data_IF_926716019546
#
_entry.id   IF_926716019546
#
_cell.length_a   1.000
_cell.length_b   1.000
_cell.length_c   1.000
_cell.angle_alpha   90.00
_cell.angle_beta   90.00
_cell.angle_gamma   90.00
#
_symmetry.space_group_name_H-M   'P 1'
#
loop_
_entity.id
_entity.type
_entity.pdbx_description
1 polymer ?
#
# COMPACT_ATOMS: atom_id res chain seq x y z
N UNK A 1 2.78 4.85 4.19
CA UNK A 1 2.28 5.77 3.34
C UNK A 1 3.09 5.72 1.92
N UNK A 2 2.37 5.72 0.99
CA UNK A 2 3.45 5.38 -0.13
C UNK A 2 3.38 6.71 -1.21
N UNK A 3 4.58 6.53 -1.81
CA UNK A 3 4.52 7.99 -2.97
C UNK A 3 5.22 6.91 -4.04
N UNK A 4 5.10 8.14 -5.44
CA UNK A 4 5.40 7.95 -6.73
C UNK A 4 6.82 8.00 -6.97
N UNK A 5 6.98 7.18 -8.09
CA UNK A 5 8.73 7.04 -8.40
C UNK A 5 9.38 8.11 -8.65
N UNK A 6 9.02 9.07 -9.29
CA UNK A 6 9.55 10.92 -9.55
C UNK A 6 9.53 11.58 -8.05
N UNK A 7 8.28 11.20 -6.60
CA UNK A 7 8.77 12.17 -5.70
C UNK A 7 9.89 11.06 -5.01
N UNK A 8 10.13 9.74 -4.83
CA UNK A 8 11.07 8.81 -4.33
C UNK A 8 12.59 9.31 -4.89
N UNK A 9 12.22 9.12 -6.54
CA UNK A 9 13.60 9.74 -6.85
C UNK A 9 14.09 11.58 -6.69
N UNK A 10 13.41 12.14 -6.39
CA UNK A 10 13.63 13.58 -5.84
C UNK A 10 14.45 13.64 -4.85
N UNK A 11 13.80 12.70 -3.58
CA UNK A 11 13.95 12.22 -2.41
C UNK A 11 15.38 11.64 -2.35
N UNK A 12 15.67 11.01 -3.02
CA UNK A 12 16.87 10.17 -3.37
C UNK A 12 17.73 10.98 -4.02
N UNK A 13 17.62 12.11 -4.56
CA UNK A 13 18.62 12.73 -5.45
C UNK A 13 19.00 13.69 -3.96
N UNK A 14 18.55 14.40 -3.31
CA UNK A 14 18.76 14.97 -1.86
C UNK A 14 19.84 14.31 -0.84
N UNK A 15 19.78 12.81 -1.09
CA UNK A 15 20.43 11.92 -0.40
C UNK A 15 21.89 11.31 -1.31
N UNK A 16 22.42 11.60 -2.24
CA UNK A 16 22.91 11.46 -3.28
C UNK A 16 22.89 9.74 -3.85
N UNK A 17 22.01 9.27 -3.70
CA UNK A 17 21.58 7.70 -4.15
C UNK A 17 21.14 8.30 -5.81
N UNK A 18 22.04 7.80 -6.83
CA UNK A 18 22.06 8.36 -7.84
C UNK A 18 21.00 7.72 -8.78
N UNK A 19 20.37 8.35 -9.45
CA UNK A 19 19.16 8.48 -10.02
C UNK A 19 19.06 9.00 -11.32
N UNK A 20 18.12 8.42 -12.11
CA UNK A 20 18.21 9.30 -13.45
C UNK A 20 17.70 10.42 -13.24
N UNK A 21 17.68 11.62 -13.99
CA UNK A 21 17.06 12.80 -14.21
C UNK A 21 16.10 13.30 -15.27
N UNK A 22 14.25 13.57 -14.51
CA UNK A 22 13.49 13.61 -15.19
C UNK A 22 12.38 14.82 -14.73
N UNK A 23 11.30 15.10 -15.12
CA UNK A 23 10.77 16.08 -15.08
C UNK A 23 8.87 15.00 -15.15
N UNK A 24 8.33 16.11 -14.49
CA UNK A 24 6.46 15.55 -13.70
C UNK A 24 5.30 16.26 -14.86
N UNK A 25 4.53 15.77 -15.03
CA UNK A 25 3.57 16.46 -15.51
C UNK A 25 2.52 15.97 -14.93
N UNK A 26 1.95 16.68 -14.10
CA UNK A 26 0.76 16.69 -12.82
C UNK A 26 -0.82 17.02 -14.31
N UNK A 27 -0.35 17.44 -14.96
CA UNK A 27 -1.86 17.90 -16.53
C UNK A 27 -1.33 17.71 -17.08
N UNK A 28 -2.15 17.54 -18.23
CA UNK A 28 -2.02 17.43 -19.10
C UNK A 28 -1.34 18.31 -20.54
N UNK A 29 -1.64 19.34 -20.20
CA UNK A 29 -1.22 20.69 -20.64
C UNK A 29 0.32 21.16 -20.10
N UNK A 30 0.70 20.32 -19.38
CA UNK A 30 2.19 20.81 -19.02
C UNK A 30 3.30 19.55 -19.55
N UNK A 31 2.79 18.44 -20.24
CA UNK A 31 3.39 17.35 -20.75
C UNK A 31 4.42 17.72 -21.70
N UNK A 32 4.32 18.90 -22.98
CA UNK A 32 5.38 19.65 -23.64
C UNK A 32 6.34 20.00 -22.37
N UNK A 33 6.51 20.67 -21.45
CA UNK A 33 7.29 21.81 -20.74
C UNK A 33 7.89 20.39 -20.04
N UNK A 34 7.85 19.20 -19.82
CA UNK A 34 8.18 18.34 -18.62
C UNK A 34 9.28 17.30 -19.75
N UNK A 35 8.75 17.46 -20.89
CA UNK A 35 9.37 16.42 -21.74
C UNK A 35 10.40 17.57 -22.71
N UNK A 36 10.42 18.86 -22.72
CA UNK A 36 11.39 19.93 -22.61
C UNK A 36 12.45 20.03 -21.45
N UNK A 37 11.97 19.58 -20.84
CA UNK A 37 13.45 19.87 -19.62
C UNK A 37 14.16 18.60 -19.51
N UNK A 38 13.74 17.56 -19.87
CA UNK A 38 14.42 16.34 -20.42
C UNK A 38 15.40 16.06 -21.39
N UNK A 39 16.83 15.90 -21.78
CA UNK A 39 17.71 16.05 -22.18
C UNK A 39 17.61 14.33 -22.87
N UNK A 40 17.70 14.40 -24.20
CA UNK A 40 17.51 13.32 -25.22
C UNK A 40 19.01 12.56 -25.32
N UNK A 41 19.48 11.99 -25.96
CA UNK A 41 18.67 11.23 -27.37
C UNK A 41 17.49 10.45 -27.08
N UNK A 42 17.09 10.04 -25.64
CA UNK A 42 16.66 9.04 -25.59
C UNK A 42 15.72 9.21 -24.43
N UNK A 43 14.36 9.34 -24.16
CA UNK A 43 13.00 9.10 -23.91
C UNK A 43 12.67 8.67 -23.16
N UNK A 44 12.26 8.23 -21.81
CA UNK A 44 11.35 7.26 -20.99
C UNK A 44 10.44 7.88 -20.39
N UNK A 45 9.07 7.82 -20.84
CA UNK A 45 7.97 8.16 -20.41
C UNK A 45 7.02 7.06 -19.98
N UNK A 46 6.66 7.49 -18.38
CA UNK A 46 6.09 6.61 -17.18
C UNK A 46 5.19 6.95 -16.75
N UNK A 47 4.00 6.48 -16.51
CA UNK A 47 2.62 6.47 -15.99
C UNK A 47 3.52 6.66 -14.47
N UNK A 48 2.35 7.40 -13.30
CA UNK A 48 3.12 7.23 -12.08
C UNK A 48 1.36 7.11 -11.65
N UNK A 49 1.46 5.23 -10.85
CA UNK A 49 0.43 4.85 -10.41
C UNK A 49 1.02 4.28 -9.03
N UNK A 50 0.25 3.98 -7.95
CA UNK A 50 1.36 3.15 -7.05
C UNK A 50 0.64 1.50 -7.05
N UNK A 51 1.27 1.07 -8.08
CA UNK A 51 1.75 -0.54 -8.97
C UNK A 51 2.57 -0.84 -9.40
N UNK A 52 2.93 -1.86 -9.20
CA UNK A 52 3.97 -2.16 -9.99
C UNK A 52 3.90 -3.30 -11.24
N UNK A 53 4.70 -3.54 -12.17
CA UNK A 53 4.38 -4.11 -13.45
C UNK A 53 3.93 -3.22 -14.85
N UNK A 54 4.06 -1.95 -14.42
CA UNK A 54 3.73 -0.57 -15.12
C UNK A 54 4.17 -0.74 -16.60
N UNK A 55 5.35 -1.17 -16.84
CA UNK A 55 5.44 -1.47 -18.30
C UNK A 55 5.20 -2.80 -19.01
N UNK A 56 4.78 -3.99 -18.43
CA UNK A 56 3.85 -4.78 -19.20
C UNK A 56 2.29 -4.30 -19.44
N UNK A 57 1.57 -3.99 -18.18
CA UNK A 57 0.76 -2.65 -18.85
C UNK A 57 0.52 -1.67 -19.61
N UNK A 58 2.08 -1.35 -20.19
CA UNK A 58 2.00 -0.27 -21.55
C UNK A 58 2.18 0.75 -20.89
N UNK A 59 2.32 0.90 -19.31
CA UNK A 59 2.73 2.19 -18.98
C UNK A 59 4.08 2.93 -18.89
N UNK A 60 4.91 2.30 -19.43
CA UNK A 60 6.26 2.39 -19.91
C UNK A 60 6.76 2.17 -21.27
N UNK A 61 7.65 3.89 -21.78
CA UNK A 61 7.64 3.92 -23.24
C UNK A 61 9.01 4.52 -23.07
N UNK A 62 9.96 3.82 -24.18
CA UNK A 62 11.28 4.43 -24.84
C UNK A 62 10.93 4.92 -26.14
N UNK A 63 11.45 5.81 -26.52
CA UNK A 63 11.08 6.76 -27.59
C UNK A 63 12.46 7.64 -27.79
N UNK A 64 12.77 7.82 -28.94
CA UNK A 64 13.84 8.55 -29.69
C UNK A 64 14.04 10.17 -30.02
N UNK A 65 12.50 10.42 -29.99
CA UNK A 65 12.32 11.91 -30.43
C UNK A 65 10.89 12.29 -28.98
N UNK A 66 11.23 13.97 -28.98
CA UNK A 66 10.24 14.82 -28.10
C UNK A 66 9.25 14.45 -28.72
N UNK A 67 8.73 14.19 -30.19
CA UNK A 67 8.08 14.23 -30.67
C UNK A 67 6.99 13.21 -30.18
N UNK A 68 7.77 12.02 -30.11
CA UNK A 68 6.96 10.65 -29.50
C UNK A 68 6.78 10.46 -28.24
N UNK A 69 7.95 11.30 -27.23
CA UNK A 69 7.68 11.61 -26.09
C UNK A 69 6.49 11.79 -25.72
N UNK A 70 5.88 13.12 -26.27
CA UNK A 70 4.83 13.68 -25.94
C UNK A 70 3.80 13.11 -26.24
N UNK A 71 3.34 12.48 -27.43
CA UNK A 71 2.73 11.94 -28.16
C UNK A 71 1.81 10.41 -27.03
N UNK A 72 3.28 9.66 -26.82
CA UNK A 72 2.95 8.68 -25.82
C UNK A 72 2.69 9.31 -24.65
N UNK A 73 2.79 10.30 -24.07
CA UNK A 73 2.49 10.85 -22.96
C UNK A 73 1.18 11.20 -22.56
N UNK A 74 0.76 11.96 -23.97
CA UNK A 74 -0.79 12.19 -23.66
C UNK A 74 -1.67 11.34 -24.09
N UNK A 75 -1.15 9.94 -24.60
CA UNK A 75 -1.82 8.58 -24.70
C UNK A 75 -2.25 7.78 -22.98
N UNK A 76 -1.18 8.11 -22.42
CA UNK A 76 -0.79 7.59 -21.43
C UNK A 76 -1.97 8.40 -20.12
N UNK A 77 -1.67 9.45 -20.26
CA UNK A 77 -2.58 10.26 -19.18
C UNK A 77 -3.89 10.21 -19.63
N UNK A 78 -4.71 9.98 -18.20
CA UNK A 78 -5.80 9.76 -18.38
C UNK A 78 -6.74 8.17 -18.33
N UNK A 79 -5.41 7.28 -19.15
CA UNK A 79 -5.85 5.91 -19.15
C UNK A 79 -5.89 4.97 -18.52
N UNK A 80 -6.62 4.26 -18.08
CA UNK A 80 -7.05 3.06 -17.31
C UNK A 80 -5.56 1.81 -17.03
N UNK A 81 -4.48 2.08 -16.13
CA UNK A 81 -3.98 1.23 -16.57
C UNK A 81 -3.66 -0.17 -15.61
N UNK A 82 -4.05 -1.41 -16.51
CA UNK A 82 -4.15 -2.84 -15.76
C UNK A 82 -2.80 -3.18 -15.43
N UNK A 83 -2.20 -3.52 -14.66
CA UNK A 83 -1.21 -4.43 -14.14
C UNK A 83 -1.42 -5.80 -13.24
N UNK A 84 -0.75 -6.44 -13.36
CA UNK A 84 -1.45 -8.13 -12.24
C UNK A 84 -1.51 -7.19 -10.56
N UNK A 85 -0.74 -6.02 -10.23
CA UNK A 85 -1.53 -5.55 -8.95
C UNK A 85 -2.52 -4.48 -8.77
N UNK A 86 -2.63 -4.17 -9.88
CA UNK A 86 -4.15 -3.26 -10.22
C UNK A 86 -5.30 -4.06 -10.30
N UNK A 87 -5.19 -5.40 -10.62
CA UNK A 87 -6.21 -6.27 -10.86
C UNK A 87 -7.15 -5.90 -12.65
N UNK A 88 -8.14 -6.81 -12.62
CA UNK A 88 -8.63 -6.27 -14.24
C UNK A 88 -9.37 -4.36 -13.77
N UNK A 89 -9.63 -4.16 -12.68
CA UNK A 89 -10.25 -3.08 -12.28
C UNK A 89 -8.87 -1.59 -13.04
N UNK A 90 -8.25 -2.18 -13.16
CA UNK A 90 -6.96 -1.13 -13.33
C UNK A 90 -7.04 0.59 -12.39
N UNK A 91 -6.10 1.51 -12.77
CA UNK A 91 -5.81 2.10 -12.50
C UNK A 91 -5.94 3.81 -12.49
N UNK A 92 -6.68 4.49 -12.55
CA UNK A 92 -5.95 6.14 -13.87
C UNK A 92 -4.92 6.44 -13.86
N UNK A 93 -4.30 7.01 -14.69
CA UNK A 93 -3.10 7.36 -14.78
C UNK A 93 -2.66 9.01 -14.99
N UNK A 94 -3.47 9.51 -13.89
CA UNK A 94 -3.09 11.09 -13.27
C UNK A 94 -1.72 11.90 -13.33
N UNK A 95 -0.76 11.15 -13.80
CA UNK A 95 0.57 11.77 -13.82
C UNK A 95 1.44 10.93 -14.40
N UNK A 96 2.29 11.62 -15.07
CA UNK A 96 3.22 11.08 -15.90
C UNK A 96 4.37 12.28 -15.61
N UNK A 97 5.77 10.91 -15.44
CA UNK A 97 7.13 11.11 -15.62
C UNK A 97 8.00 10.27 -16.61
N UNK A 98 8.60 11.67 -17.08
CA UNK A 98 9.45 11.96 -17.96
C UNK A 98 11.41 11.87 -17.81
N UNK A 99 11.88 10.77 -17.96
CA UNK A 99 13.02 11.07 -18.04
C UNK A 99 13.99 10.60 -18.85
N UNK A 100 15.40 10.88 -18.77
CA UNK A 100 16.59 10.29 -19.71
C UNK A 100 16.79 9.04 -19.52
N UNK A 101 16.68 8.31 -20.84
CA UNK A 101 16.87 6.49 -21.26
C UNK A 101 18.47 6.08 -20.59
N UNK A 102 18.85 5.30 -20.25
CA UNK A 102 19.50 4.63 -19.81
C UNK A 102 20.37 3.71 -20.57
N UNK A 103 21.73 3.50 -21.12
CA UNK A 103 22.06 2.16 -21.55
C UNK A 103 22.39 1.24 -20.62
N UNK A 104 21.23 0.45 -20.89
CA UNK A 104 21.55 -0.80 -19.59
C UNK A 104 22.50 -1.96 -20.10
N UNK A 105 23.43 -2.21 -18.61
CA UNK A 105 24.68 -3.32 -19.49
C UNK A 105 24.14 -4.64 -18.32
N UNK A 106 23.70 -4.18 -17.19
CA UNK A 106 22.77 -5.34 -16.26
C UNK A 106 21.61 -4.88 -15.42
N UNK A 107 20.57 -5.54 -15.14
CA UNK A 107 19.77 -5.22 -14.36
C UNK A 107 19.87 -6.18 -13.03
N UNK A 108 19.48 -5.33 -11.81
CA UNK A 108 20.44 -6.02 -10.18
C UNK A 108 18.85 -5.39 -9.44
N UNK A 109 18.29 -6.47 -8.66
CA UNK A 109 17.59 -5.75 -7.52
C UNK A 109 17.71 -5.58 -6.17
N UNK A 110 17.61 -4.49 -5.29
CA UNK A 110 18.22 -3.77 -4.24
C UNK A 110 16.68 -3.36 -3.85
N UNK A 111 16.97 -3.80 -2.23
CA UNK A 111 15.75 -3.27 -1.36
C UNK A 111 16.29 -3.05 -0.37
N UNK A 112 15.71 -1.95 1.14
CA UNK A 112 16.35 -1.92 2.17
C UNK A 112 14.87 -2.01 2.87
N UNK A 113 14.56 -2.63 4.14
CA UNK A 113 12.89 -2.62 4.62
C UNK A 113 13.82 -3.08 6.59
N UNK A 114 12.54 -3.45 7.24
CA UNK A 114 12.27 -3.44 8.51
C UNK A 114 12.40 -5.32 8.51
N UNK A 115 13.43 -5.82 9.00
CA UNK A 115 12.92 -7.21 9.21
C UNK A 115 12.38 -7.27 10.65
N UNK A 116 11.34 -7.51 10.39
CA UNK A 116 10.73 -8.14 11.78
C UNK A 116 10.86 -8.74 12.84
N UNK A 117 11.35 -9.98 12.43
CA UNK A 117 11.76 -11.78 12.90
C UNK A 117 13.29 -11.37 13.94
N UNK A 118 14.09 -10.55 12.86
CA UNK A 118 15.01 -10.09 13.41
C UNK A 118 15.37 -8.74 14.14
N UNK A 119 14.60 -7.97 14.81
CA UNK A 119 14.45 -6.48 14.86
C UNK A 119 15.27 -5.74 14.23
N UNK A 120 15.80 -5.82 12.94
CA UNK A 120 16.70 -5.27 12.00
C UNK A 120 16.65 -4.75 11.18
N UNK A 121 17.28 -3.85 10.63
CA UNK A 121 17.38 -3.49 8.98
C UNK A 121 17.89 -4.40 7.73
N UNK A 122 17.38 -4.50 7.40
CA UNK A 122 18.30 -5.96 6.37
C UNK A 122 17.87 -5.33 4.61
N UNK A 123 19.25 -4.92 4.21
CA UNK A 123 18.72 -5.29 2.97
C UNK A 123 18.74 -6.65 2.15
N UNK A 124 18.11 -6.92 0.92
CA UNK A 124 17.47 -8.03 -0.04
C UNK A 124 17.94 -7.55 -1.16
N UNK A 125 19.06 -8.49 -1.99
CA UNK A 125 19.86 -8.09 -3.30
C UNK A 125 19.97 -9.40 -3.86
N UNK A 126 19.31 -8.97 -4.93
CA UNK A 126 19.34 -9.94 -6.28
C UNK A 126 20.19 -9.70 -7.52
N UNK A 127 21.17 -10.14 -8.36
CA UNK A 127 21.27 -10.34 -9.73
C UNK A 127 20.38 -10.35 -10.79
N UNK A 128 19.19 -10.83 -10.38
CA UNK A 128 17.98 -10.88 -11.24
C UNK A 128 17.16 -9.11 -11.18
N UNK A 129 17.55 -8.72 -11.66
CA UNK A 129 16.54 -7.38 -11.57
C UNK A 129 15.63 -6.71 -12.70
N UNK A 130 14.90 -6.16 -12.73
CA UNK A 130 13.81 -6.26 -13.61
C UNK A 130 12.50 -7.14 -13.63
N UNK A 131 12.51 -8.08 -12.12
CA UNK A 131 11.51 -8.60 -12.18
C UNK A 131 10.84 -8.90 -11.14
N UNK A 132 9.70 -9.76 -10.99
CA UNK A 132 9.26 -10.15 -9.72
C UNK A 132 9.77 -10.55 -8.75
N UNK A 133 10.44 -10.22 -7.46
CA UNK A 133 11.12 -10.63 -6.52
C UNK A 133 10.57 -11.38 -5.92
N UNK A 134 9.22 -11.87 -5.79
CA UNK A 134 8.47 -12.91 -5.33
C UNK A 134 8.59 -14.12 -5.80
N UNK A 135 8.45 -13.95 -7.13
CA UNK A 135 8.71 -15.11 -8.00
C UNK A 135 9.97 -15.78 -7.81
N UNK A 136 11.37 -14.80 -8.09
CA UNK A 136 12.60 -15.15 -7.67
C UNK A 136 12.70 -15.90 -6.48
N UNK A 137 12.60 -15.12 -5.24
CA UNK A 137 11.89 -15.97 -4.02
C UNK A 137 11.22 -17.36 -4.30
N UNK A 138 10.52 -17.61 -4.84
CA UNK A 138 9.78 -18.90 -4.72
C UNK A 138 10.88 -19.51 -5.90
N UNK A 139 11.41 -19.36 -6.86
CA UNK A 139 11.55 -20.38 -7.74
C UNK A 139 13.05 -20.70 -8.20
N UNK A 140 14.15 -19.54 -7.46
CA UNK A 140 15.31 -19.83 -7.46
C UNK A 140 15.78 -18.86 -5.97
N UNK A 141 15.58 -18.78 -4.70
CA UNK A 141 15.73 -18.63 -3.37
C UNK A 141 17.19 -18.44 -3.38
N UNK A 142 18.17 -19.07 -4.25
CA UNK A 142 19.22 -19.35 -3.95
C UNK A 142 19.95 -17.71 -4.92
N UNK A 143 19.30 -17.27 -5.69
CA UNK A 143 19.46 -15.91 -6.05
C UNK A 143 19.22 -14.95 -5.16
N UNK A 144 18.90 -14.99 -4.14
CA UNK A 144 18.08 -14.19 -3.25
C UNK A 144 19.42 -13.90 -2.03
N UNK A 145 20.44 -12.91 -1.65
CA UNK A 145 20.58 -12.84 0.01
C UNK A 145 20.45 -11.50 0.27
N UNK A 146 20.09 -11.71 1.63
CA UNK A 146 19.73 -10.93 3.32
C UNK A 146 20.60 -10.29 3.58
N UNK A 147 20.94 -9.16 4.16
CA UNK A 147 22.01 -8.91 4.76
C UNK A 147 21.62 -8.12 5.56
N UNK A 148 21.61 -8.42 7.00
CA UNK A 148 20.77 -7.67 8.11
C UNK A 148 21.97 -7.04 8.83
N UNK A 149 21.43 -5.87 9.27
CA UNK A 149 22.53 -4.68 9.31
C UNK A 149 22.30 -4.37 10.95
N UNK A 150 23.14 -4.11 11.90
CA UNK A 150 23.36 -4.05 13.33
C UNK A 150 23.27 -2.57 13.21
N UNK A 151 21.66 -2.32 14.03
CA UNK A 151 21.61 -0.93 14.41
C UNK A 151 21.77 -0.17 15.55
N UNK A 152 22.84 -0.95 15.78
CA UNK A 152 23.98 0.01 17.24
C UNK A 152 25.47 0.29 16.29
N UNK A 153 25.55 -0.09 15.03
CA UNK A 153 26.97 -0.18 14.52
C UNK A 153 26.66 0.29 13.10
N UNK A 154 25.68 0.41 12.69
CA UNK A 154 25.10 0.54 11.23
C UNK A 154 25.91 -0.11 9.66
N UNK A 155 26.02 0.11 8.62
CA UNK A 155 26.67 -0.12 7.39
C UNK A 155 28.15 -0.85 7.51
N UNK A 156 28.73 -1.74 7.33
CA UNK A 156 30.16 -2.31 7.49
C UNK A 156 30.31 -2.78 6.32
N UNK A 157 31.92 -2.62 6.26
CA UNK A 157 32.60 -3.20 4.91
C UNK A 157 32.62 -4.67 4.98
N UNK A 158 32.18 -5.04 5.81
CA UNK A 158 31.62 -6.69 5.61
C UNK A 158 30.39 -6.82 5.16
N UNK A 159 29.78 -5.75 4.94
CA UNK A 159 28.05 -6.18 4.70
C UNK A 159 27.74 -5.36 2.75
N UNK A 160 28.74 -4.32 2.83
CA UNK A 160 29.05 -3.89 1.22
C UNK A 160 29.67 -5.12 0.36
N UNK A 161 30.89 -5.80 0.95
CA UNK A 161 31.32 -6.94 0.52
C UNK A 161 30.17 -8.45 0.20
N UNK A 162 29.82 -8.45 0.93
CA UNK A 162 28.48 -9.48 0.90
C UNK A 162 27.76 -8.87 -0.20
N UNK A 163 26.95 -7.68 -0.25
CA UNK A 163 26.27 -7.10 -1.18
C UNK A 163 26.82 -7.34 -2.74
N UNK A 164 28.17 -6.83 -2.70
CA UNK A 164 28.78 -7.17 -3.73
C UNK A 164 29.37 -8.24 -4.31
N UNK A 165 29.63 -9.28 -3.68
CA UNK A 165 29.76 -10.48 -4.26
C UNK A 165 28.27 -11.19 -4.51
N UNK A 166 27.58 -10.86 -3.85
CA UNK A 166 25.73 -10.90 -4.12
C UNK A 166 25.72 -10.50 -5.66
N UNK A 167 25.85 -9.40 -6.31
CA UNK A 167 25.58 -8.89 -7.27
C UNK A 167 26.91 -8.99 -8.39
N UNK A 168 27.70 -9.85 -8.15
CA UNK A 168 29.11 -9.80 -9.25
C UNK A 168 29.60 -8.82 -9.27
N UNK A 169 30.04 -8.15 -8.40
CA UNK A 169 30.11 -6.42 -8.99
C UNK A 169 31.90 -6.45 -9.24
N UNK A 170 32.10 -6.02 -10.23
CA UNK A 170 33.84 -5.68 -10.34
C UNK A 170 34.18 -4.93 -9.29
N UNK A 171 35.24 -5.07 -9.00
CA UNK A 171 36.03 -3.91 -7.87
C UNK A 171 35.95 -2.17 -8.39
N UNK A 172 35.99 -1.93 -9.63
CA UNK A 172 35.80 -0.49 -9.99
C UNK A 172 34.62 -0.13 -9.61
N UNK A 173 33.34 -0.70 -8.70
CA UNK A 173 31.87 -0.58 -8.91
C UNK A 173 31.99 -0.50 -7.02
N UNK A 174 32.62 -1.34 -6.24
CA UNK A 174 32.55 -1.26 -5.10
C UNK A 174 32.43 0.13 -4.09
N UNK A 175 33.47 1.10 -4.64
CA UNK A 175 33.19 2.45 -4.08
C UNK A 175 31.77 2.93 -4.04
N UNK A 176 31.38 2.95 -5.69
CA UNK A 176 29.74 3.17 -5.64
C UNK A 176 28.73 2.36 -4.62
N UNK A 177 29.02 1.29 -4.97
CA UNK A 177 28.10 0.24 -4.01
C UNK A 177 28.11 1.29 -2.81
N UNK A 178 29.33 0.84 -2.29
CA UNK A 178 29.41 1.50 -0.74
C UNK A 178 28.58 3.07 -0.67
N UNK A 179 29.04 3.72 -1.41
CA UNK A 179 27.96 5.12 -1.24
C UNK A 179 26.89 4.88 -1.36
N UNK A 180 26.32 4.05 -2.24
CA UNK A 180 24.52 3.98 -2.57
C UNK A 180 24.21 2.91 -1.31
N UNK A 181 25.10 2.23 -0.73
CA UNK A 181 24.20 1.26 0.64
C UNK A 181 24.32 2.28 1.52
N UNK A 182 25.37 3.13 1.86
CA UNK A 182 25.41 3.83 3.40
C UNK A 182 24.38 5.11 2.83
N UNK A 183 24.01 5.53 2.11
CA UNK A 183 23.39 6.77 2.01
C UNK A 183 21.81 6.01 1.87
N UNK A 184 21.21 4.99 1.12
CA UNK A 184 20.28 4.39 1.46
C UNK A 184 19.48 4.00 2.84
N UNK A 185 20.52 3.03 3.57
CA UNK A 185 20.64 3.47 5.03
C UNK A 185 20.64 4.67 5.99
N UNK A 186 21.11 5.65 5.74
CA UNK A 186 21.00 7.12 5.72
C UNK A 186 19.72 7.32 5.57
N UNK A 187 19.12 7.32 4.60
CA UNK A 187 17.48 7.89 3.65
C UNK A 187 16.53 7.26 4.72
N UNK A 188 16.65 5.54 4.41
CA UNK A 188 15.80 4.72 5.24
C UNK A 188 14.91 5.23 6.88
N UNK A 189 16.80 5.25 7.71
CA UNK A 189 16.51 5.69 9.08
C UNK A 189 15.72 7.25 9.19
N UNK A 190 16.34 8.00 8.87
CA UNK A 190 16.19 9.53 8.60
C UNK A 190 14.93 9.78 8.27
N UNK A 191 14.21 9.11 7.72
CA UNK A 191 13.19 9.41 6.64
C UNK A 191 12.23 8.26 7.55
N UNK A 192 12.11 7.40 8.21
CA UNK A 192 11.26 6.11 8.60
C UNK A 192 10.78 6.07 7.94
N UNK A 193 11.40 5.50 6.76
CA UNK A 193 11.06 4.07 5.77
C UNK A 193 10.94 2.58 6.29
N UNK A 194 9.27 2.33 5.50
CA UNK A 194 9.41 1.08 5.82
C UNK A 194 9.89 0.21 4.61
N UNK A 195 10.15 0.56 3.46
CA UNK A 195 10.41 -0.41 2.46
C UNK A 195 11.20 1.05 1.35
N UNK A 196 12.81 0.31 1.29
CA UNK A 196 12.80 1.54 0.06
C UNK A 196 13.17 0.40 -0.95
N UNK A 197 12.63 0.50 -2.32
CA UNK A 197 13.22 -0.61 -3.19
C UNK A 197 13.73 -0.07 -4.30
N UNK A 198 14.36 -0.86 -4.90
CA UNK A 198 15.04 -0.24 -6.08
C UNK A 198 14.91 -1.44 -7.05
N UNK A 199 14.24 -1.40 -8.15
CA UNK A 199 14.17 -2.52 -9.00
C UNK A 199 13.67 -2.31 -10.64
N UNK A 200 14.50 -2.25 -11.48
CA UNK A 200 15.89 -2.77 -11.15
C UNK A 200 17.05 -1.34 -10.59
N UNK A 201 18.00 -1.64 -10.18
CA UNK A 201 19.11 -0.87 -9.57
C UNK A 201 19.52 -1.71 -11.20
N UNK A 202 21.00 -0.45 -11.91
CA UNK A 202 20.99 -1.08 -12.94
C UNK A 202 22.85 -0.42 -13.18
N UNK A 203 23.50 -1.32 -13.93
CA UNK A 203 24.99 -0.78 -14.26
C UNK A 203 24.93 -0.47 -15.59
N UNK A 204 25.48 0.94 -15.78
CA UNK A 204 25.19 1.34 -16.87
C UNK A 204 26.21 1.00 -17.90
N UNK A 205 26.53 0.72 -19.41
CA UNK A 205 27.51 0.98 -20.33
C UNK A 205 28.73 1.48 -19.61
N UNK A 206 28.68 2.76 -19.29
CA UNK A 206 29.64 3.55 -18.70
C UNK A 206 30.25 3.04 -17.02
N UNK A 207 29.73 1.87 -16.64
CA UNK A 207 29.94 1.49 -15.39
C UNK A 207 29.73 2.24 -14.32
N UNK A 208 28.78 2.62 -14.38
CA UNK A 208 27.98 3.35 -13.50
C UNK A 208 27.25 2.64 -12.61
N UNK A 209 26.32 2.46 -11.22
CA UNK A 209 24.91 2.11 -10.47
C UNK A 209 24.28 3.45 -10.59
N UNK A 210 22.73 2.96 -10.95
CA UNK A 210 22.04 3.77 -11.14
C UNK A 210 20.36 3.25 -10.82
N UNK A 211 19.57 4.00 -9.84
CA UNK A 211 18.15 3.56 -9.28
C UNK A 211 17.87 3.97 -10.82
N UNK A 212 16.97 2.67 -11.52
CA UNK A 212 15.96 3.32 -12.89
C UNK A 212 14.57 3.48 -12.41
N UNK A 213 14.30 2.61 -11.10
CA UNK A 213 12.74 2.60 -10.73
C UNK A 213 12.80 2.70 -9.14
N UNK A 214 12.21 3.18 -8.72
CA UNK A 214 11.76 3.47 -6.84
C UNK A 214 10.54 3.14 -6.46
N UNK A 215 10.82 2.33 -5.56
CA UNK A 215 9.46 2.12 -4.59
C UNK A 215 9.97 2.90 -3.06
N UNK A 216 9.04 3.43 -2.48
CA UNK A 216 9.46 3.81 -1.47
C UNK A 216 7.84 4.23 -0.36
N UNK A 217 8.18 3.45 0.54
CA UNK A 217 6.96 3.14 1.40
C UNK A 217 7.97 4.00 3.21
N UNK A 218 6.77 4.73 3.54
CA UNK A 218 7.21 5.04 5.25
C UNK A 218 6.17 4.83 6.05
N UNK A 219 6.77 4.60 7.31
CA UNK A 219 5.63 4.51 8.21
C UNK A 219 5.03 5.15 8.75
N UNK A 220 3.27 5.29 8.59
CA UNK A 220 2.27 6.17 9.13
C UNK A 220 2.99 6.88 10.05
N UNK A 221 2.76 5.87 11.38
CA UNK A 221 3.02 6.42 12.80
C UNK A 221 3.93 7.73 12.59
N UNK A 222 4.98 7.83 11.74
CA UNK A 222 5.99 8.71 11.68
C UNK A 222 5.96 9.73 11.10
N UNK A 223 4.96 10.25 10.31
CA UNK A 223 4.73 10.69 9.38
C UNK A 223 4.33 12.42 10.18
N UNK A 224 4.34 12.59 11.58
CA UNK A 224 3.95 13.48 12.48
C UNK A 224 5.01 14.47 12.70
N UNK A 225 6.25 13.57 12.02
CA UNK A 225 7.21 14.36 12.33
C UNK A 225 8.15 14.59 11.48
N UNK A 226 7.55 14.12 10.07
CA UNK A 226 7.69 14.58 8.69
C UNK A 226 6.88 15.15 7.47
N UNK A 227 6.38 16.45 7.67
CA UNK A 227 5.67 17.02 7.26
C UNK A 227 5.94 17.21 5.74
N UNK A 228 6.94 17.26 5.11
CA UNK A 228 7.68 16.97 3.47
C UNK A 228 7.42 16.26 3.33
N UNK A 229 7.41 14.70 3.88
CA UNK A 229 6.94 13.48 3.36
C UNK A 229 5.19 13.46 3.35
N UNK A 230 4.61 14.03 4.18
CA UNK A 230 3.25 13.76 4.18
C UNK A 230 2.69 14.84 2.71
N UNK A 231 3.24 15.62 2.46
CA UNK A 231 2.68 16.98 1.81
C UNK A 231 3.33 15.63 0.27
N UNK A 232 3.58 14.78 0.00
CA UNK A 232 3.84 13.77 -0.81
C UNK A 232 2.50 13.32 -1.29
N UNK A 233 1.97 13.13 -0.51
CA UNK A 233 0.84 12.15 -0.14
C UNK A 233 -0.33 12.77 -1.28
N UNK A 234 -0.62 11.63 -2.19
CA UNK A 234 -1.91 11.03 -3.14
C UNK A 234 -2.93 10.87 -2.91
N UNK A 235 -4.40 11.54 -2.56
CA UNK A 235 -5.20 10.80 -2.32
C UNK A 235 -6.09 10.26 -3.17
N UNK A 236 -5.82 10.16 -4.76
CA UNK A 236 -5.88 9.06 -5.67
C UNK A 236 -5.60 8.22 -5.83
N UNK A 237 -4.76 7.79 -5.10
CA UNK A 237 -4.41 6.62 -5.18
C UNK A 237 -4.36 5.67 -4.27
N UNK A 238 -5.17 6.63 -3.30
CA UNK A 238 -5.61 5.72 -2.29
C UNK A 238 -7.31 4.76 -2.50
N UNK A 239 -7.79 3.89 -1.75
CA UNK A 239 -9.03 3.62 -1.73
C UNK A 239 -9.72 4.45 -1.27
N UNK A 240 -11.28 4.79 -2.08
CA UNK A 240 -12.11 5.70 -1.93
C UNK A 240 -12.41 5.24 -0.43
N UNK A 241 -13.16 4.02 0.34
CA UNK A 241 -13.26 3.74 0.83
C UNK A 241 -12.42 4.06 2.16
N UNK A 242 -11.46 3.99 2.27
CA UNK A 242 -9.94 4.02 3.04
C UNK A 242 -10.09 5.53 3.56
N UNK A 243 -9.93 5.89 2.42
CA UNK A 243 -9.77 7.78 2.23
C UNK A 243 -11.00 8.26 3.46
N UNK A 244 -12.18 8.10 3.02
CA UNK A 244 -13.31 8.24 3.66
C UNK A 244 -13.83 7.87 5.53
N UNK A 245 -13.47 6.06 5.52
CA UNK A 245 -13.12 6.17 6.60
C UNK A 245 -11.87 6.57 7.86
N UNK A 246 -10.83 7.00 7.07
CA UNK A 246 -9.89 8.10 7.83
C UNK A 246 -9.97 9.38 8.58
N UNK A 247 -11.16 10.10 7.53
CA UNK A 247 -11.94 11.39 7.91
C UNK A 247 -13.02 11.15 9.27
N UNK A 248 -12.90 9.78 9.79
CA UNK A 248 -14.06 9.50 10.87
C UNK A 248 -12.70 8.85 11.58
N UNK A 249 -11.79 8.68 11.73
CA UNK A 249 -10.95 8.00 12.59
C UNK A 249 -11.08 6.29 12.92
N UNK A 250 -11.50 5.78 11.36
CA UNK A 250 -11.79 4.41 11.69
C UNK A 250 -10.62 3.78 10.56
N UNK A 251 -10.35 2.69 11.10
CA UNK A 251 -9.47 1.89 10.60
C UNK A 251 -10.07 1.08 9.37
N UNK A 252 -9.80 1.19 8.55
CA UNK A 252 -10.76 0.32 7.06
C UNK A 252 -9.64 0.23 6.06
N UNK A 253 -10.05 -1.48 6.06
CA UNK A 253 -9.18 -1.77 4.79
C UNK A 253 -10.01 -2.68 3.73
N UNK A 254 -10.36 -2.14 2.29
CA UNK A 254 -11.24 -2.87 1.66
C UNK A 254 -10.75 -4.20 1.13
N UNK A 255 -11.66 -5.05 1.45
CA UNK A 255 -11.80 -6.59 0.76
C UNK A 255 -11.90 -6.60 -0.65
N UNK A 256 -12.32 -8.16 -0.88
CA UNK A 256 -13.04 -8.66 -2.12
C UNK A 256 -14.35 -9.22 -1.92
N UNK A 257 -14.35 -9.30 -0.69
CA UNK A 257 -15.98 -10.49 -0.24
C UNK A 257 -17.12 -9.73 -0.38
N UNK A 258 -18.32 -9.96 0.32
CA UNK A 258 -19.80 -10.39 0.19
C UNK A 258 -20.41 -9.34 1.73
N UNK A 259 -19.55 -9.92 2.59
CA UNK A 259 -19.83 -9.83 3.84
C UNK A 259 -19.20 -8.39 4.41
N UNK A 260 -20.18 -7.60 4.97
CA UNK A 260 -19.78 -6.24 5.68
C UNK A 260 -19.03 -6.84 6.79
N UNK A 261 -17.83 -5.87 7.40
CA UNK A 261 -17.95 -5.82 8.93
C UNK A 261 -17.24 -5.10 9.84
N UNK A 262 -18.28 -5.03 10.71
CA UNK A 262 -18.06 -4.00 11.78
C UNK A 262 -17.64 -4.23 13.34
N UNK A 263 -16.07 -4.11 13.63
CA UNK A 263 -16.12 -4.63 15.08
C UNK A 263 -15.39 -3.67 15.53
N UNK A 264 -15.12 -3.78 17.55
CA UNK A 264 -14.36 -2.91 18.17
C UNK A 264 -12.80 -3.97 17.95
N UNK A 265 -11.99 -3.05 18.06
CA UNK A 265 -10.81 -3.93 18.00
C UNK A 265 -9.86 -4.80 17.16
N UNK A 266 -8.52 -4.51 16.79
CA UNK A 266 -8.17 -4.94 15.60
C UNK A 266 -8.18 -6.89 15.88
N UNK A 267 -7.81 -6.85 16.70
CA UNK A 267 -7.30 -8.22 16.97
C UNK A 267 -9.05 -9.36 16.84
N UNK A 268 -9.74 -8.77 17.52
CA UNK A 268 -11.11 -9.56 17.04
C UNK A 268 -11.72 -8.97 15.55
N UNK A 269 -11.56 -8.24 15.36
CA UNK A 269 -11.36 -7.93 13.26
C UNK A 269 -11.46 -9.11 12.87
N UNK A 270 -10.08 -9.41 13.24
CA UNK A 270 -8.97 -10.26 12.36
C UNK A 270 -9.75 -11.42 12.67
N UNK A 271 -9.87 -11.93 13.95
CA UNK A 271 -10.58 -13.17 14.44
C UNK A 271 -12.21 -13.81 13.59
N UNK A 272 -12.56 -12.11 13.30
CA UNK A 272 -14.09 -11.72 12.53
C UNK A 272 -13.79 -12.63 11.38
N UNK A 273 -13.12 -12.11 10.51
CA UNK A 273 -12.54 -12.14 9.11
C UNK A 273 -12.53 -13.82 9.01
N UNK A 274 -11.47 -14.30 9.77
CA UNK A 274 -11.18 -15.57 9.89
C UNK A 274 -12.17 -16.68 10.17
N UNK A 275 -12.90 -16.68 10.73
CA UNK A 275 -13.90 -17.41 11.22
C UNK A 275 -15.26 -17.38 9.83
N UNK A 276 -15.55 -16.46 9.31
CA UNK A 276 -16.27 -16.14 8.12
C UNK A 276 -15.54 -16.58 6.84
N UNK A 277 -14.42 -16.81 7.07
CA UNK A 277 -13.88 -17.61 5.49
C UNK A 277 -13.99 -19.27 6.32
N UNK A 278 -13.56 -19.84 7.39
CA UNK A 278 -13.60 -21.00 7.98
C UNK A 278 -15.32 -21.67 7.87
N UNK A 279 -16.04 -20.59 7.50
CA UNK A 279 -17.73 -20.99 7.22
C UNK A 279 -17.75 -20.60 5.70
N UNK A 280 -16.85 -20.54 5.27
CA UNK A 280 -17.17 -20.32 3.49
C UNK A 280 -17.36 -18.82 2.84
N UNK A 281 -17.44 -18.07 3.56
CA UNK A 281 -17.69 -16.82 3.34
C UNK A 281 -16.95 -15.88 2.78
N UNK A 282 -17.62 -14.88 2.67
CA UNK A 282 -15.84 -14.17 2.01
C UNK A 282 -15.77 -12.50 2.51
N UNK A 283 -15.36 -11.94 3.44
CA UNK A 283 -15.23 -10.46 4.04
C UNK A 283 -14.91 -9.70 3.17
N UNK A 284 -15.96 -8.33 3.36
CA UNK A 284 -15.92 -7.24 2.12
C UNK A 284 -15.14 -6.15 2.93
N UNK A 285 -14.80 -6.35 3.78
CA UNK A 285 -13.93 -5.14 4.24
C UNK A 285 -13.00 -5.67 5.92
N UNK A 286 -12.39 -5.18 6.08
CA UNK A 286 -11.51 -4.96 7.40
C UNK A 286 -12.56 -3.92 8.20
N UNK A 287 -12.55 -4.03 9.81
CA UNK A 287 -13.00 -2.43 9.69
C UNK A 287 -13.17 -2.46 11.54
N UNK A 288 -12.23 -1.73 12.34
CA UNK A 288 -11.92 -1.40 13.67
C UNK A 288 -12.62 -0.22 14.19
N UNK A 289 -14.28 0.08 14.79
CA UNK A 289 -14.19 1.33 15.21
C UNK A 289 -13.60 1.66 16.60
N UNK A 290 -13.00 0.97 16.83
CA UNK A 290 -11.91 1.34 17.88
C UNK A 290 -12.82 1.14 19.37
N UNK A 291 -12.34 1.58 20.69
CA UNK A 291 -12.26 1.31 21.88
C UNK A 291 -13.24 2.33 22.37
N UNK A 292 -13.73 3.34 21.74
CA UNK A 292 -14.43 4.53 22.27
C UNK A 292 -15.43 5.48 21.00
N UNK A 293 -15.56 4.04 20.36
CA UNK A 293 -16.69 4.32 19.30
C UNK A 293 -17.84 5.34 20.03
N UNK A 294 -18.28 6.47 19.66
CA UNK A 294 -19.65 7.40 19.13
C UNK A 294 -20.87 7.10 18.22
N UNK A 295 -21.92 7.73 18.92
CA UNK A 295 -22.67 7.04 17.70
C UNK A 295 -22.78 7.59 16.10
N UNK A 296 -21.95 9.04 15.98
CA UNK A 296 -21.26 9.26 14.87
C UNK A 296 -20.46 8.55 14.24
N UNK A 297 -19.54 7.77 14.78
CA UNK A 297 -18.43 6.66 14.39
C UNK A 297 -18.99 5.63 13.59
N UNK A 298 -19.95 5.09 14.70
CA UNK A 298 -21.21 4.16 14.39
C UNK A 298 -21.91 3.91 13.03
N UNK A 299 -21.88 5.23 12.43
CA UNK A 299 -23.19 5.37 11.39
C UNK A 299 -22.45 5.76 10.37
N UNK A 300 -21.02 6.71 10.72
CA UNK A 300 -20.42 6.83 9.28
C UNK A 300 -19.86 5.11 8.81
N UNK A 301 -19.27 4.12 10.05
CA UNK A 301 -19.12 3.32 9.57
C UNK A 301 -20.03 2.35 9.00
N UNK A 302 -21.44 2.16 9.21
CA UNK A 302 -22.41 1.36 8.20
C UNK A 302 -22.68 2.07 6.61
N UNK A 303 -22.64 3.91 6.87
CA UNK A 303 -22.44 4.52 5.69
C UNK A 303 -21.68 3.98 4.59
N UNK A 304 -20.35 3.92 4.93
CA UNK A 304 -19.11 3.43 4.62
C UNK A 304 -19.16 1.95 3.63
N UNK A 305 -19.62 0.88 4.81
CA UNK A 305 -19.92 -0.33 4.43
C UNK A 305 -21.13 -1.02 3.24
N UNK A 306 -22.17 0.25 3.31
CA UNK A 306 -23.61 0.35 2.77
C UNK A 306 -23.14 0.66 0.79
N UNK A 307 -21.92 2.05 1.22
CA UNK A 307 -21.85 2.32 -0.33
C UNK A 307 -21.14 1.70 -1.03
N UNK A 308 -20.15 0.18 -0.36
CA UNK A 308 -19.80 -0.97 -1.01
C UNK A 308 -21.17 -1.80 -1.59
N UNK A 309 -21.38 -1.43 -3.05
CA UNK A 309 -22.00 -2.28 -3.62
C UNK A 309 -22.37 -3.72 -3.72
N UNK A 310 -20.89 -4.66 -3.68
CA UNK A 310 -20.58 -5.56 -3.72
C UNK A 310 -21.42 -6.27 -2.55
N UNK A 311 -21.67 -5.37 -1.11
CA UNK A 311 -22.32 -5.93 0.57
C UNK A 311 -23.31 -6.47 -0.15
N UNK A 312 -23.72 -7.64 0.79
CA UNK A 312 -25.25 -8.35 0.98
C UNK A 312 -25.10 -8.77 1.78
N UNK A 313 -24.52 -8.32 3.13
CA UNK A 313 -25.18 -8.51 4.65
C UNK A 313 -23.82 -8.33 5.52
N UNK A 314 -24.00 -7.68 6.79
CA UNK A 314 -23.14 -7.17 7.31
C UNK A 314 -22.90 -8.17 8.91
N UNK A 315 -22.11 -8.03 9.14
CA UNK A 315 -21.69 -8.44 10.54
C UNK A 315 -21.10 -7.74 11.68
N UNK A 316 -22.19 -7.23 12.82
CA UNK A 316 -21.25 -6.30 13.63
C UNK A 316 -21.11 -6.84 14.92
N UNK A 317 -19.64 -7.37 15.31
CA UNK A 317 -19.37 -8.38 16.29
C UNK A 317 -18.54 -7.22 17.20
N UNK A 318 -19.49 -6.84 18.72
CA UNK A 318 -18.64 -5.80 19.63
C UNK A 318 -18.27 -6.50 20.86
N UNK A 319 -17.21 -6.92 21.05
CA UNK A 319 -17.00 -6.79 22.72
C UNK A 319 -16.51 -5.66 23.54
N UNK A 320 -17.44 -5.47 24.58
CA UNK A 320 -17.85 -4.62 25.57
C UNK A 320 -17.05 -4.14 26.27
N UNK A 321 -15.82 -3.59 26.57
CA UNK A 321 -15.09 -3.23 27.45
C UNK A 321 -15.14 -1.99 28.33
N UNK A 322 -14.30 -1.03 27.86
CA UNK A 322 -14.84 0.79 27.99
C UNK A 322 -15.64 1.05 27.44
N UNK A 323 -15.98 0.70 25.98
CA UNK A 323 -17.06 0.52 25.54
C UNK A 323 -18.46 -0.11 25.90
N UNK A 324 -19.51 0.15 26.09
CA UNK A 324 -20.63 -0.34 26.71
C UNK A 324 -21.33 -0.88 25.51
N UNK A 325 -22.10 -2.01 25.50
CA UNK A 325 -23.11 -2.62 24.49
C UNK A 325 -24.34 -1.46 24.00
N UNK A 326 -25.26 -1.32 25.77
CA UNK A 326 -26.12 -0.46 25.31
C UNK A 326 -25.58 0.83 24.31
N UNK A 327 -24.28 1.98 24.61
CA UNK A 327 -24.29 2.62 23.92
C UNK A 327 -24.14 2.40 22.65
N UNK A 328 -23.32 1.26 22.17
CA UNK A 328 -23.77 0.80 20.25
C UNK A 328 -24.51 0.25 19.96
N UNK A 329 -25.35 -0.38 20.61
CA UNK A 329 -26.70 -0.93 20.39
C UNK A 329 -28.08 0.21 19.96
N UNK A 330 -27.77 1.52 20.44
CA UNK A 330 -27.82 2.28 20.59
C UNK A 330 -27.85 3.20 19.22
N UNK A 331 -26.97 3.21 18.52
CA UNK A 331 -25.96 3.58 17.21
C UNK A 331 -26.26 2.15 16.39
N UNK A 332 -26.06 1.37 16.46
CA UNK A 332 -26.50 0.19 15.64
C UNK A 332 -27.99 0.87 15.14
N UNK A 333 -29.27 0.49 16.05
CA UNK A 333 -30.39 0.99 16.05
C UNK A 333 -30.50 1.86 14.74
N UNK A 334 -30.17 3.20 15.48
CA UNK A 334 -30.28 4.86 14.92
C UNK A 334 -29.62 4.67 13.10
N UNK A 335 -27.70 4.25 13.45
CA UNK A 335 -27.60 4.18 11.83
C UNK A 335 -28.45 3.42 11.31
N UNK A 336 -29.33 2.12 11.02
CA UNK A 336 -29.70 1.34 10.41
C UNK A 336 -31.44 1.66 10.46
N UNK A 337 -31.80 2.53 11.29
CA UNK A 337 -33.01 3.21 10.85
C UNK A 337 -32.84 4.66 9.51
N UNK A 338 -31.60 4.98 10.05
CA UNK A 338 -31.67 6.66 9.11
C UNK A 338 -31.26 6.30 7.39
N UNK A 339 -30.28 4.67 7.55
CA UNK A 339 -29.89 4.34 6.18
C UNK A 339 -31.04 3.59 5.38
N UNK A 340 -31.72 2.73 6.52
CA UNK A 340 -33.17 2.25 5.63
C UNK A 340 -32.14 1.17 5.07
N UNK A 341 -31.30 -0.06 6.01
CA UNK A 341 -30.58 -0.65 5.83
C UNK A 341 -31.52 -1.90 5.14
N UNK A 342 -31.10 -3.11 4.18
CA UNK A 342 -31.78 -3.53 3.12
C UNK A 342 -31.04 -5.03 3.48
N UNK A 343 -30.08 -4.95 3.42
CA UNK A 343 -29.42 -6.45 3.58
C UNK A 343 -29.39 -7.11 5.19
N UNK A 344 -29.34 -7.87 5.17
CA UNK A 344 -29.08 -8.93 6.29
C UNK A 344 -28.18 -8.35 7.32
N UNK A 345 -28.74 -7.80 8.62
CA UNK A 345 -28.06 -7.40 9.73
C UNK A 345 -27.62 -8.77 11.35
N UNK A 346 -26.62 -9.11 11.08
CA UNK A 346 -26.22 -9.70 12.29
C UNK A 346 -25.51 -9.06 13.09
N UNK A 347 -25.80 -9.40 14.63
CA UNK A 347 -25.32 -8.78 15.54
C UNK A 347 -25.12 -9.47 16.88
N UNK A 348 -23.31 -9.42 16.96
CA UNK A 348 -23.10 -9.96 18.57
C UNK A 348 -22.35 -8.73 19.40
N UNK A 349 -23.37 -9.33 20.18
CA UNK A 349 -22.53 -8.32 21.94
C UNK A 349 -22.42 -9.55 22.56
N UNK A 350 -21.30 -8.70 23.49
CA UNK A 350 -20.58 -9.20 24.77
C UNK A 350 -19.54 -8.53 25.87
N UNK A 351 -19.83 -8.28 26.86
CA UNK A 351 -18.84 -7.75 27.40
C UNK A 351 -20.28 -6.38 28.25
N UNK A 352 -19.51 -5.27 28.69
CA UNK A 352 -20.36 -4.36 29.46
C UNK A 352 -21.32 -4.02 29.25
N UNK A 353 -22.57 -4.06 29.66
CA UNK A 353 -23.90 -4.10 29.49
C UNK A 353 -24.37 -4.47 28.47
N UNK A 354 -24.04 -6.37 28.05
CA UNK A 354 -24.53 -6.91 27.01
C UNK A 354 -26.43 -6.73 27.01
N UNK A 355 -26.53 -7.47 28.50
CA UNK A 355 -28.01 -7.29 28.67
C UNK A 355 -29.04 -6.21 28.14
N UNK A 356 -28.51 -5.32 28.42
CA UNK A 356 -29.11 -3.77 27.91
C UNK A 356 -28.93 -3.90 26.25
N UNK A 357 -28.15 -3.88 25.64
CA UNK A 357 -27.55 -3.86 24.50
C UNK A 357 -28.62 -4.55 23.97
N UNK A 358 -28.64 -6.09 23.64
CA UNK A 358 -29.53 -6.99 23.58
C UNK A 358 -31.17 -6.53 23.59
N UNK A 359 -31.20 -5.87 25.16
CA UNK A 359 -32.90 -5.46 24.81
C UNK A 359 -33.39 -4.60 23.82
N UNK A 360 -31.89 -3.53 23.63
CA UNK A 360 -32.42 -2.11 22.66
C UNK A 360 -32.52 -3.07 21.35
N UNK A 361 -31.37 -3.77 20.82
CA UNK A 361 -31.57 -4.73 19.41
C UNK A 361 -33.05 -5.41 19.37
N UNK A 362 -33.74 -6.47 20.41
CA UNK A 362 -35.20 -6.67 20.25
C UNK A 362 -36.01 -6.20 20.21
N UNK A 363 -35.76 -5.00 20.49
CA UNK A 363 -37.32 -3.85 20.99
C UNK A 363 -36.96 -3.23 19.73
N UNK A 364 -35.77 -3.05 19.12
CA UNK A 364 -35.84 -2.59 17.47
C UNK A 364 -36.77 -2.63 16.77
N UNK A 365 -37.32 -1.52 15.90
CA UNK A 365 -38.46 -2.30 14.65
C UNK A 365 -37.70 -2.77 13.47
N UNK A 366 -36.12 -2.36 13.38
CA UNK A 366 -35.36 -3.39 12.35
C UNK A 366 -35.45 -4.64 12.17
N UNK A 367 -34.79 -5.40 11.52
CA UNK A 367 -34.66 -6.81 11.17
C UNK A 367 -33.42 -6.75 11.90
N UNK A 368 -33.22 -7.09 13.07
CA UNK A 368 -31.70 -7.37 13.21
C UNK A 368 -31.93 -9.31 14.05
N UNK A 369 -30.89 -9.68 13.63
CA UNK A 369 -30.28 -10.94 13.80
C UNK A 369 -29.64 -10.88 15.28
N UNK A 370 -29.70 -11.38 16.04
CA UNK A 370 -28.71 -11.46 17.37
C UNK A 370 -27.93 -13.18 17.35
N UNK A 371 -27.01 -12.71 17.51
CA UNK A 371 -25.72 -13.82 17.65
C UNK A 371 -25.44 -13.95 19.23
N UNK A 372 -25.34 -15.39 19.79
CA UNK A 372 -24.81 -15.76 20.92
C UNK A 372 -23.34 -15.80 20.97
N UNK A 373 -22.28 -16.17 20.34
CA UNK A 373 -20.84 -15.86 20.47
C UNK A 373 -20.27 -15.95 18.78
N UNK A 374 -19.35 -16.15 18.37
CA UNK A 374 -18.18 -15.57 17.50
C UNK A 374 -18.77 -16.74 16.18
N UNK A 375 -18.73 -17.59 16.74
CA UNK A 375 -19.12 -19.22 15.81
C UNK A 375 -20.58 -19.12 15.32
N UNK A 376 -21.88 -18.95 16.06
CA UNK A 376 -23.06 -18.21 15.81
C UNK A 376 -23.56 -17.06 14.88
N UNK A 377 -22.47 -16.02 14.88
CA UNK A 377 -22.84 -15.05 14.36
C UNK A 377 -22.20 -15.17 13.01
N UNK A 378 -20.58 -15.63 12.29
CA UNK A 378 -20.61 -16.31 11.21
C UNK A 378 -21.17 -17.54 10.64
N UNK A 379 -21.74 -18.50 10.96
CA UNK A 379 -22.67 -19.48 10.71
C UNK A 379 -24.10 -18.83 10.17
N UNK A 380 -24.52 -17.76 10.94
CA UNK A 380 -25.78 -16.93 10.81
C UNK A 380 -25.59 -16.33 9.38
N UNK A 381 -24.74 -14.91 9.50
CA UNK A 381 -24.28 -14.16 8.32
C UNK A 381 -24.06 -14.92 7.36
N UNK A 382 -23.01 -15.92 7.32
CA UNK A 382 -23.00 -16.40 5.84
C UNK A 382 -24.03 -17.61 4.91
N UNK A 383 -25.15 -18.05 6.14
CA UNK A 383 -26.07 -18.85 5.56
C UNK A 383 -27.42 -17.56 4.92
N UNK A 384 -27.14 -16.01 5.20
CA UNK A 384 -28.30 -15.26 4.44
C UNK A 384 -27.61 -15.14 3.27
N UNK A 385 -26.31 -15.14 2.95
CA UNK A 385 -25.51 -14.15 2.34
C UNK A 385 -25.03 -15.11 1.67
#
# INVERSE_FOLDING_TARGET
>A
MNIHEHQAKELFDGYDIPVSKGSVAYEKSQINEAVGKVKGPIWVVKAQIHAGGRGKGGGVKVVSSKEEAVNEAEKMFGMNLITPQTGPAGKEVKRIYIENGSDIKKELYLSCLLDRATSKVAFIVSKMGGMDIEAVAKDTPENITTVQIEPSIGVTENDINTISKAFELKKDLEGQLSDLIKNMYKFFLEKDASLVEVNPLIITKTDKLLCLDAKVNFDDNALYRHPEIEELWDENEEDEYEREASKYDLAYIKLDGNIGCMVNGAGLAMASLDIIKMYGGEPANFLDVGGGASKEKVSSAFKIILSDKGVKGILVNIFGGIMRCDIIAEGIVAAAKELEISVPLVVRLEGTNVDEGKKILDNSSIEIISANDLDDAAKKIVKLV
#
